data_IF_405202406372
#
_entry.id   IF_405202406372
#
_cell.length_a   1.000
_cell.length_b   1.000
_cell.length_c   1.000
_cell.angle_alpha   90.00
_cell.angle_beta   90.00
_cell.angle_gamma   90.00
#
_symmetry.space_group_name_H-M   'P 1'
#
loop_
_entity.id
_entity.type
_entity.pdbx_description
1 polymer ?
#
# COMPACT_ATOMS: atom_id res chain seq x y z
N UNK A 1 -8.77 10.01 -8.98
CA UNK A 1 -9.66 8.37 -9.18
C UNK A 1 -9.87 8.69 -10.84
N UNK A 2 -10.44 6.98 -11.18
CA UNK A 2 -10.91 6.75 -12.65
C UNK A 2 -12.40 6.43 -12.09
N UNK A 3 -13.13 7.19 -13.05
CA UNK A 3 -14.56 7.28 -13.42
C UNK A 3 -14.88 7.10 -14.95
N UNK A 4 -15.64 5.75 -15.25
CA UNK A 4 -15.08 5.55 -16.79
C UNK A 4 -16.57 7.26 -17.68
N UNK A 5 -17.35 7.39 -16.79
CA UNK A 5 -18.43 8.18 -17.18
C UNK A 5 -17.59 9.58 -17.69
N UNK A 6 -16.82 10.13 -16.42
CA UNK A 6 -15.66 11.50 -16.42
C UNK A 6 -14.56 11.15 -16.93
N UNK A 7 -13.67 9.81 -17.43
CA UNK A 7 -11.93 9.98 -17.22
C UNK A 7 -12.20 9.10 -18.66
N UNK A 8 -12.95 8.30 -19.56
CA UNK A 8 -12.93 7.57 -20.61
C UNK A 8 -12.73 9.42 -21.91
N UNK A 9 -13.63 10.43 -21.74
CA UNK A 9 -13.27 11.41 -22.76
C UNK A 9 -11.99 11.58 -23.10
N UNK A 10 -10.95 11.93 -21.92
CA UNK A 10 -9.65 12.16 -21.96
C UNK A 10 -8.35 11.15 -22.00
N UNK A 11 -8.97 9.70 -21.10
CA UNK A 11 -8.19 8.30 -21.06
C UNK A 11 -8.87 7.03 -21.53
N UNK A 12 -8.65 6.40 -22.94
CA UNK A 12 -9.37 5.25 -23.43
C UNK A 12 -8.85 4.35 -22.42
N UNK A 13 -7.87 4.19 -21.74
CA UNK A 13 -7.49 3.02 -20.72
C UNK A 13 -7.40 4.02 -18.80
N UNK A 14 -7.80 3.38 -17.89
CA UNK A 14 -7.56 3.98 -16.73
C UNK A 14 -5.96 4.06 -16.54
N UNK A 15 -4.84 2.87 -16.86
CA UNK A 15 -3.76 2.77 -16.76
C UNK A 15 -3.29 3.94 -17.41
N UNK A 16 -3.42 4.65 -18.42
CA UNK A 16 -2.52 5.51 -19.23
C UNK A 16 -3.09 7.02 -18.10
N UNK A 17 -4.04 6.98 -17.84
CA UNK A 17 -4.43 8.22 -16.40
C UNK A 17 -3.76 7.61 -15.37
N UNK A 18 -3.79 6.69 -14.50
CA UNK A 18 -2.71 6.46 -13.34
C UNK A 18 -0.73 6.35 -13.47
N UNK A 19 -0.67 6.49 -15.24
CA UNK A 19 0.88 6.50 -15.73
C UNK A 19 1.07 8.25 -16.03
N UNK A 20 0.08 8.90 -16.61
CA UNK A 20 0.22 10.36 -16.25
C UNK A 20 0.37 11.15 -15.06
N UNK A 21 -0.69 10.28 -13.70
CA UNK A 21 -0.70 10.67 -12.46
C UNK A 21 0.47 10.53 -11.80
N UNK A 22 0.98 9.45 -11.85
CA UNK A 22 2.18 8.62 -11.46
C UNK A 22 3.72 9.86 -11.82
N UNK A 23 3.46 10.25 -12.89
CA UNK A 23 4.64 11.37 -13.27
C UNK A 23 4.37 12.72 -12.72
N UNK A 24 3.19 13.35 -12.60
CA UNK A 24 2.85 14.52 -12.09
C UNK A 24 3.55 14.52 -10.47
N UNK A 25 3.70 12.81 -9.57
CA UNK A 25 3.60 12.77 -8.44
C UNK A 25 5.03 12.89 -8.22
N UNK A 26 5.47 12.18 -9.35
CA UNK A 26 7.45 12.14 -9.56
C UNK A 26 8.01 13.15 -9.14
N UNK A 27 7.58 14.33 -9.79
CA UNK A 27 7.87 15.99 -10.22
C UNK A 27 7.72 16.38 -9.29
N UNK A 28 6.92 15.88 -8.30
CA UNK A 28 6.24 17.02 -7.07
C UNK A 28 7.34 15.79 -6.01
N UNK A 29 7.51 14.82 -6.46
CA UNK A 29 8.77 14.58 -5.16
C UNK A 29 10.15 14.73 -4.95
N UNK A 30 10.52 15.36 -6.27
CA UNK A 30 11.58 15.45 -7.07
C UNK A 30 11.84 16.63 -6.76
N UNK A 31 10.99 17.83 -6.78
CA UNK A 31 10.82 19.31 -6.18
C UNK A 31 11.06 19.35 -4.60
N UNK A 32 10.36 18.35 -4.18
CA UNK A 32 10.27 18.10 -2.40
C UNK A 32 11.66 17.98 -1.63
N UNK A 33 12.56 16.73 -2.66
CA UNK A 33 13.71 16.43 -2.12
C UNK A 33 15.19 17.61 -2.50
N UNK A 34 14.20 18.41 -3.33
CA UNK A 34 15.37 19.20 -3.92
C UNK A 34 15.39 20.09 -2.90
N UNK A 35 14.40 21.02 -2.10
CA UNK A 35 14.08 21.36 -0.89
C UNK A 35 14.29 20.99 0.28
N UNK A 36 15.14 19.68 0.32
CA UNK A 36 15.51 18.81 1.69
C UNK A 36 15.01 17.97 2.10
N UNK A 37 13.20 17.54 1.40
CA UNK A 37 12.87 16.33 2.36
C UNK A 37 13.70 14.76 1.97
N UNK A 38 13.63 14.18 2.77
CA UNK A 38 14.75 12.90 2.56
C UNK A 38 13.68 12.06 2.92
N UNK A 39 12.74 11.92 3.27
CA UNK A 39 11.55 11.14 3.62
C UNK A 39 10.36 11.28 2.71
N UNK A 40 9.71 10.18 2.16
CA UNK A 40 8.32 10.50 1.29
C UNK A 40 7.37 9.20 1.67
N UNK A 41 6.12 9.15 2.19
CA UNK A 41 5.10 8.38 2.07
C UNK A 41 4.44 8.63 1.05
N UNK A 42 4.25 7.54 0.70
CA UNK A 42 3.27 7.40 -1.29
C UNK A 42 2.21 6.83 -0.43
N UNK A 43 0.80 6.83 -0.45
CA UNK A 43 -0.50 6.05 0.28
C UNK A 43 -0.88 5.45 -1.20
N UNK A 44 -1.21 4.47 -1.27
CA UNK A 44 -1.59 2.74 -1.65
C UNK A 44 -2.87 2.56 -1.57
N UNK A 45 -3.43 3.08 -1.08
CA UNK A 45 -4.78 2.05 0.08
C UNK A 45 -5.14 0.86 -1.67
N UNK A 46 -5.11 0.79 -2.77
CA UNK A 46 -5.53 0.29 -3.67
C UNK A 46 -5.61 -1.08 -3.67
N UNK A 47 -3.78 -1.24 -3.20
CA UNK A 47 -3.59 -2.87 -3.06
C UNK A 47 -4.32 -3.00 -1.90
N UNK A 48 -4.38 -2.49 -0.70
CA UNK A 48 -4.63 -3.12 0.17
C UNK A 48 -6.24 -3.81 0.04
N UNK A 49 -7.03 -2.73 -0.87
CA UNK A 49 -8.58 -2.76 -0.64
C UNK A 49 -8.24 -4.30 -1.99
N UNK A 50 -7.46 -4.60 -2.66
CA UNK A 50 -7.78 -5.97 -3.42
C UNK A 50 -7.92 -7.13 -2.48
N UNK A 51 -7.08 -7.34 -1.76
CA UNK A 51 -7.80 -8.48 -0.64
C UNK A 51 -9.24 -8.93 -0.53
N UNK A 52 -9.47 -8.11 -0.66
CA UNK A 52 -11.36 -7.57 -0.05
C UNK A 52 -11.83 -8.32 -1.86
N UNK A 53 -12.47 -9.67 -1.68
CA UNK A 53 -13.10 -9.94 -3.62
C UNK A 53 -14.31 -9.08 -4.01
N UNK A 54 -15.13 -8.21 -3.11
CA UNK A 54 -16.13 -7.50 -3.54
C UNK A 54 -15.75 -6.18 -3.83
N UNK A 55 -14.37 -5.69 -3.41
CA UNK A 55 -13.69 -4.59 -3.39
C UNK A 55 -13.12 -4.64 -5.11
N UNK A 56 -12.23 -6.16 -5.73
CA UNK A 56 -12.23 -6.57 -6.80
C UNK A 56 -13.32 -6.27 -7.80
N UNK A 57 -14.36 -7.22 -7.66
CA UNK A 57 -15.18 -6.88 -8.58
C UNK A 57 -15.90 -5.74 -8.49
N UNK A 58 -15.88 -5.26 -7.71
CA UNK A 58 -16.54 -3.65 -7.96
C UNK A 58 -15.24 -2.75 -9.05
N UNK A 59 -14.15 -2.76 -8.70
CA UNK A 59 -12.87 -2.47 -9.75
C UNK A 59 -13.16 -3.19 -10.85
N UNK A 60 -13.18 -4.20 -10.75
CA UNK A 60 -13.29 -4.85 -12.57
C UNK A 60 -14.93 -4.47 -13.50
N UNK A 61 -15.99 -4.18 -12.79
CA UNK A 61 -16.53 -3.18 -13.10
C UNK A 61 -16.70 -2.07 -13.72
N UNK A 62 -15.82 -0.94 -12.98
CA UNK A 62 -15.11 0.03 -13.43
C UNK A 62 -14.28 -0.17 -14.29
N UNK A 63 -14.04 -1.32 -15.12
CA UNK A 63 -12.95 -1.73 -16.08
C UNK A 63 -11.48 -1.46 -15.57
N UNK A 64 -11.30 -1.10 -14.56
CA UNK A 64 -9.72 -1.72 -13.16
C UNK A 64 -9.42 -2.63 -13.41
N UNK A 65 -8.93 -3.56 -14.48
CA UNK A 65 -8.28 -4.90 -14.02
C UNK A 65 -7.52 -5.15 -12.86
N UNK A 66 -8.32 -6.13 -12.04
CA UNK A 66 -7.55 -6.38 -10.51
C UNK A 66 -5.78 -7.13 -11.27
N UNK A 67 -5.43 -8.22 -11.94
CA UNK A 67 -4.70 -8.26 -12.84
C UNK A 67 -3.58 -7.27 -13.09
N UNK A 68 -3.53 -6.41 -13.92
CA UNK A 68 -3.27 -5.05 -14.28
C UNK A 68 -2.72 -4.57 -12.63
N UNK A 69 -3.45 -4.01 -12.44
CA UNK A 69 -3.21 -3.47 -10.94
C UNK A 69 -2.27 -3.93 -9.96
N UNK A 70 -2.21 -5.32 -9.69
CA UNK A 70 -1.45 -6.36 -9.36
C UNK A 70 -0.02 -6.15 -9.94
N UNK A 71 0.05 -5.70 -11.40
CA UNK A 71 1.13 -5.81 -12.36
C UNK A 71 1.82 -4.22 -12.45
N UNK A 72 1.15 -3.78 -13.68
CA UNK A 72 1.08 -2.67 -14.13
C UNK A 72 1.25 -1.51 -13.25
N UNK A 73 0.08 -1.64 -12.52
CA UNK A 73 -0.31 -0.51 -11.37
C UNK A 73 0.75 -0.47 -10.86
N UNK A 74 1.39 -1.79 -10.13
CA UNK A 74 2.39 -1.64 -9.04
C UNK A 74 4.02 -0.85 -9.85
N UNK A 75 3.97 -1.30 -11.31
CA UNK A 75 4.70 -0.49 -11.54
C UNK A 75 5.34 1.11 -11.74
N UNK A 76 3.52 1.44 -12.00
CA UNK A 76 3.41 2.68 -11.88
C UNK A 76 3.97 3.21 -10.92
N UNK A 77 3.35 2.61 -9.67
CA UNK A 77 3.32 3.64 -8.58
C UNK A 77 4.61 3.71 -8.19
N UNK A 78 5.73 2.44 -8.43
CA UNK A 78 7.15 2.15 -8.29
C UNK A 78 8.01 3.34 -9.08
N UNK A 79 7.51 4.04 -10.13
CA UNK A 79 8.00 4.89 -10.83
C UNK A 79 8.49 5.98 -10.16
N UNK A 80 7.20 6.26 -9.25
CA UNK A 80 6.95 7.66 -8.06
C UNK A 80 8.13 7.34 -7.45
N UNK A 81 8.45 6.23 -6.38
CA UNK A 81 9.80 6.59 -5.66
C UNK A 81 11.36 6.38 -6.74
N UNK A 82 11.25 6.72 -7.75
CA UNK A 82 12.56 6.92 -8.32
C UNK A 82 13.22 8.14 -8.40
N UNK A 83 13.15 8.62 -7.10
CA UNK A 83 14.09 10.20 -6.94
C UNK A 83 15.40 9.80 -5.86
N UNK A 84 16.54 10.14 -6.97
CA UNK A 84 17.62 9.90 -5.70
C UNK A 84 17.87 10.66 -4.22
N UNK A 85 18.53 9.63 -3.22
CA UNK A 85 18.44 10.71 -1.83
C UNK A 85 17.06 10.93 -0.78
N UNK A 86 16.26 10.02 -1.76
CA UNK A 86 15.07 9.90 -0.40
C UNK A 86 14.57 8.91 -0.54
N UNK A 87 14.57 8.14 1.34
CA UNK A 87 13.92 7.22 1.59
C UNK A 87 12.13 7.26 0.95
N UNK A 88 11.74 6.29 0.66
CA UNK A 88 10.61 6.04 0.29
C UNK A 88 9.71 5.10 0.92
N UNK A 89 8.75 5.60 1.35
CA UNK A 89 7.44 3.76 2.43
C UNK A 89 6.62 4.27 1.39
N UNK A 90 6.11 3.05 1.49
CA UNK A 90 4.88 2.98 0.35
C UNK A 90 3.62 1.87 1.74
N UNK A 91 2.78 2.91 2.00
CA UNK A 91 1.31 2.61 2.79
C UNK A 91 0.09 2.36 2.13
N UNK A 92 0.26 0.68 2.74
CA UNK A 92 -0.72 -0.04 2.19
C UNK A 92 -1.85 -0.26 2.92
N UNK A 93 -2.85 0.56 3.25
CA UNK A 93 -4.10 0.52 4.26
C UNK A 93 -5.14 -0.52 3.80
N UNK A 94 -6.48 -0.86 4.50
CA UNK A 94 -7.60 -1.12 4.17
C UNK A 94 -8.60 -0.34 3.74
N UNK A 95 -8.47 0.73 3.91
CA UNK A 95 -9.06 2.38 3.88
C UNK A 95 -9.72 2.35 5.37
N UNK A 96 -10.26 4.01 5.43
CA UNK A 96 -10.43 4.26 6.29
C UNK A 96 -11.22 5.79 5.83
N UNK A 97 -12.62 5.57 5.77
CA UNK A 97 -13.95 6.46 5.67
C UNK A 97 -14.85 6.44 6.86
N UNK A 98 -14.70 7.53 7.67
CA UNK A 98 -16.17 7.93 8.67
C UNK A 98 -15.27 6.54 9.69
N UNK A 99 -14.29 6.76 10.18
CA UNK A 99 -13.51 5.67 11.06
C UNK A 99 -14.42 4.07 10.66
N UNK A 100 -14.55 3.51 9.37
CA UNK A 100 -14.65 2.69 9.49
C UNK A 100 -14.20 2.21 8.21
N UNK A 101 -12.92 0.76 7.74
CA UNK A 101 -12.62 0.39 7.11
C UNK A 101 -13.88 -0.32 6.02
N UNK A 102 -12.62 0.05 4.58
CA UNK A 102 -13.61 -0.35 3.00
C UNK A 102 -13.11 -1.80 3.24
N UNK A 103 -12.01 -2.62 3.55
CA UNK A 103 -11.55 -3.94 2.98
C UNK A 103 -11.68 -4.55 4.11
N UNK A 104 -11.95 -5.76 4.06
CA UNK A 104 -11.82 -7.27 4.81
C UNK A 104 -10.78 -8.21 4.39
N UNK A 105 -9.70 -8.88 4.52
CA UNK A 105 -8.88 -9.87 4.52
C UNK A 105 -7.22 -9.42 4.93
N UNK A 106 -6.53 -10.69 4.29
CA UNK A 106 -5.30 -10.41 4.68
C UNK A 106 -4.53 -10.05 3.54
N UNK A 107 -3.06 -9.87 3.55
CA UNK A 107 -2.15 -9.99 2.46
C UNK A 107 -1.90 -10.81 1.50
N UNK A 108 -2.18 -12.02 1.71
CA UNK A 108 -2.23 -13.18 1.02
C UNK A 108 -2.08 -13.16 -0.52
N UNK A 109 -2.86 -12.46 -1.14
CA UNK A 109 -3.40 -12.25 -1.85
C UNK A 109 -3.05 -11.15 -3.12
N UNK A 110 -2.02 -10.41 -1.79
CA UNK A 110 -1.54 -8.99 -3.24
C UNK A 110 0.02 -8.84 -2.64
N UNK A 111 0.58 -9.15 -1.27
CA UNK A 111 1.65 -9.81 -0.61
C UNK A 111 2.92 -10.14 -2.01
N UNK A 112 2.89 -10.97 -2.59
CA UNK A 112 3.87 -11.36 -3.54
C UNK A 112 4.09 -10.82 -4.64
N UNK A 113 2.93 -10.18 -5.08
CA UNK A 113 3.22 -9.19 -6.34
C UNK A 113 3.59 -7.32 -6.41
N UNK A 114 2.83 -7.37 -4.84
CA UNK A 114 3.45 -5.90 -4.44
C UNK A 114 4.65 -5.62 -3.92
N UNK A 115 4.73 -6.25 -2.96
CA UNK A 115 6.10 -6.20 -2.60
C UNK A 115 7.44 -6.83 -2.94
N UNK A 116 7.67 -7.66 -3.99
CA UNK A 116 8.49 -7.84 -4.82
C UNK A 116 8.91 -6.91 -6.03
N UNK A 117 7.43 -6.51 -6.31
CA UNK A 117 7.89 -5.60 -7.55
C UNK A 117 7.93 -3.94 -7.19
N UNK A 118 7.63 -3.75 -6.03
CA UNK A 118 7.88 -2.46 -4.95
C UNK A 118 9.66 -1.75 -4.71
N UNK A 119 10.11 -2.28 -5.76
CA UNK A 119 11.79 -2.27 -5.45
C UNK A 119 12.43 -1.05 -5.13
N UNK A 120 12.16 0.50 -5.59
CA UNK A 120 12.33 1.61 -5.19
C UNK A 120 11.44 2.22 -3.89
N UNK A 121 10.69 1.20 -3.22
CA UNK A 121 10.25 1.54 -1.71
C UNK A 121 11.64 0.58 -0.71
N UNK A 122 11.61 1.67 0.44
CA UNK A 122 12.22 1.28 1.20
C UNK A 122 11.74 0.68 2.24
N UNK A 123 10.24 1.12 2.47
CA UNK A 123 9.83 0.76 4.01
C UNK A 123 8.02 0.43 3.61
N UNK A 124 7.99 -0.23 3.93
CA UNK A 124 6.43 -0.69 4.04
C UNK A 124 5.74 -0.64 5.04
N UNK A 125 4.37 0.16 5.03
CA UNK A 125 3.78 0.48 6.41
C UNK A 125 2.23 0.09 6.30
N UNK A 126 2.04 -1.10 7.20
CA UNK A 126 1.12 -2.00 6.80
C UNK A 126 -0.32 -2.31 7.83
N UNK A 127 -1.40 -2.27 7.34
CA UNK A 127 -2.24 -2.29 8.26
C UNK A 127 -2.45 -3.53 8.72
N UNK A 128 -2.77 -3.75 10.23
CA UNK A 128 -2.80 -4.80 11.07
C UNK A 128 -3.29 -4.64 12.18
N UNK A 129 -4.34 -3.37 12.53
CA UNK A 129 -4.75 -3.03 13.18
C UNK A 129 -5.90 -4.04 14.16
N UNK A 130 -6.40 -4.93 13.91
CA UNK A 130 -7.31 -5.84 14.53
C UNK A 130 -7.35 -7.36 13.37
N UNK A 131 -8.69 -8.11 13.75
CA UNK A 131 -8.28 -9.85 13.07
C UNK A 131 -8.54 -9.36 11.65
N UNK A 132 -9.11 -8.78 11.59
CA UNK A 132 -9.75 -8.20 9.82
C UNK A 132 -8.62 -8.19 8.65
N UNK A 133 -7.33 -8.35 9.46
CA UNK A 133 -6.23 -7.48 8.08
C UNK A 133 -5.47 -9.17 7.99
N UNK A 134 -6.22 -10.38 8.72
CA UNK A 134 -5.18 -11.43 8.36
C UNK A 134 -4.32 -11.64 9.45
N UNK A 135 -3.31 -12.64 8.63
CA UNK A 135 -2.50 -13.55 9.62
C UNK A 135 -1.13 -12.02 8.84
N UNK A 136 0.18 -12.54 9.85
CA UNK A 136 1.48 -12.05 9.40
C UNK A 136 2.84 -13.09 8.35
N UNK A 137 1.74 -13.83 7.86
CA UNK A 137 2.57 -14.92 6.80
C UNK A 137 2.76 -14.13 5.75
N UNK A 138 1.70 -12.88 5.76
CA UNK A 138 2.47 -12.24 4.30
C UNK A 138 3.39 -11.90 4.29
N UNK A 139 4.41 -10.93 5.83
CA UNK A 139 5.08 -10.57 5.51
C UNK A 139 6.75 -10.99 5.37
N UNK A 140 6.62 -12.78 4.95
CA UNK A 140 7.79 -13.45 4.46
C UNK A 140 7.69 -13.12 3.43
N UNK A 141 7.46 -12.49 2.35
CA UNK A 141 7.37 -11.98 0.96
C UNK A 141 8.19 -10.75 0.95
N UNK A 142 8.00 -9.86 2.51
CA UNK A 142 8.80 -8.54 2.22
C UNK A 142 10.62 -8.86 1.56
N UNK A 143 10.88 -8.16 0.86
CA UNK A 143 12.32 -8.11 0.52
C UNK A 143 13.01 -8.26 1.75
N UNK A 144 14.69 -8.93 1.92
CA UNK A 144 15.36 -8.71 2.93
C UNK A 144 16.01 -7.06 3.22
N UNK A 145 16.12 -6.37 2.06
CA UNK A 145 16.62 -4.92 2.05
C UNK A 145 15.53 -4.27 2.48
N UNK A 146 14.25 -4.56 2.82
CA UNK A 146 13.16 -3.20 2.91
C UNK A 146 12.85 -3.55 4.57
N UNK A 147 12.33 -2.33 5.41
CA UNK A 147 11.78 -2.36 6.89
C UNK A 147 10.22 -2.23 6.33
N UNK A 148 10.03 -2.62 7.82
CA UNK A 148 8.10 -2.71 8.24
C UNK A 148 7.79 -2.27 8.99
N UNK A 149 6.72 -1.34 9.10
CA UNK A 149 6.15 -0.45 9.52
C UNK A 149 4.81 -1.23 10.35
N UNK A 150 4.35 -1.81 11.77
CA UNK A 150 3.09 -2.49 11.81
C UNK A 150 2.22 -1.58 12.63
N UNK A 151 1.03 -1.54 11.17
CA UNK A 151 0.38 -0.57 12.18
C UNK A 151 -0.73 -1.21 12.76
N UNK A 152 -0.83 -1.40 14.12
CA UNK A 152 -1.33 -2.37 15.09
C UNK A 152 -2.37 -1.90 16.17
N UNK A 153 -2.25 -0.29 16.03
CA UNK A 153 -2.76 0.50 16.66
C UNK A 153 -4.27 1.40 15.82
N UNK A 154 -5.26 1.07 16.28
CA UNK A 154 -6.61 1.31 15.60
C UNK A 154 -6.88 2.69 15.52
N UNK A 155 -7.13 3.39 14.82
CA UNK A 155 -7.83 4.71 14.55
C UNK A 155 -9.36 4.87 14.48
N UNK A 156 -9.38 3.83 14.72
CA UNK A 156 -11.20 3.46 14.10
C UNK A 156 -11.84 2.78 15.40
N UNK A 157 -11.29 2.77 16.79
CA UNK A 157 -11.83 1.98 17.67
C UNK A 157 -11.67 3.49 19.17
N UNK A 158 -11.71 3.82 20.38
CA UNK A 158 -11.24 4.58 20.82
C UNK A 158 -11.16 3.79 22.23
N UNK A 159 -10.69 2.42 22.66
CA UNK A 159 -9.93 1.56 22.96
C UNK A 159 -8.26 1.80 22.96
N UNK A 160 -7.88 2.02 24.21
CA UNK A 160 -6.37 1.94 23.71
C UNK A 160 -5.67 0.55 24.06
N UNK A 161 -5.05 -0.44 23.10
CA UNK A 161 -4.31 -1.60 23.23
C UNK A 161 -3.28 -1.65 24.20
N UNK A 162 -3.46 -2.91 25.04
CA UNK A 162 -2.69 -3.01 25.90
C UNK A 162 -1.26 -3.21 24.82
N UNK A 163 -0.11 -2.80 26.33
CA UNK A 163 1.38 -2.62 25.71
C UNK A 163 1.42 -4.40 25.56
N UNK A 164 1.35 -5.10 26.47
CA UNK A 164 1.88 -6.40 26.24
C UNK A 164 0.66 -7.21 25.33
N UNK A 165 -0.41 -6.76 24.49
CA UNK A 165 -1.07 -7.50 23.59
C UNK A 165 0.01 -7.00 21.96
N UNK A 166 0.34 -5.76 22.48
CA UNK A 166 1.35 -5.20 20.99
C UNK A 166 2.76 -5.66 20.90
N UNK A 167 3.24 -6.07 22.13
CA UNK A 167 4.68 -6.80 22.62
C UNK A 167 4.30 -8.05 21.56
N UNK A 168 3.73 -8.92 22.41
CA UNK A 168 3.00 -10.58 21.39
C UNK A 168 2.55 -10.08 20.20
N UNK A 169 1.83 -9.98 19.62
CA UNK A 169 1.71 -9.31 17.85
C UNK A 169 2.95 -8.93 17.43
N UNK A 170 4.18 -8.37 18.26
CA UNK A 170 5.15 -7.76 17.10
C UNK A 170 5.78 -9.07 17.08
N UNK A 171 6.17 -9.79 18.78
CA UNK A 171 6.72 -11.09 18.59
C UNK A 171 6.43 -12.37 17.40
N UNK A 172 5.11 -12.07 17.17
CA UNK A 172 4.45 -13.11 16.45
C UNK A 172 5.57 -12.77 14.81
N UNK A 173 4.59 -11.54 14.30
CA UNK A 173 5.35 -10.73 13.17
C UNK A 173 6.96 -11.11 13.29
N UNK A 174 7.97 -10.78 14.23
CA UNK A 174 8.81 -11.22 13.80
C UNK A 174 9.70 -12.44 13.75
N UNK A 175 8.65 -13.56 13.79
CA UNK A 175 9.01 -14.57 12.95
C UNK A 175 8.74 -14.77 11.88
N UNK A 176 8.55 -13.70 10.49
CA UNK A 176 8.49 -13.32 9.07
C UNK A 176 9.70 -12.18 9.01
N UNK A 177 9.41 -11.20 9.92
CA UNK A 177 10.35 -10.19 9.35
C UNK A 177 11.44 -9.69 11.10
N UNK A 178 12.52 -10.12 10.62
CA UNK A 178 13.62 -9.94 11.90
C UNK A 178 12.94 -8.27 12.67
N UNK A 179 13.08 -8.17 13.82
CA UNK A 179 12.86 -7.03 14.83
C UNK A 179 13.81 -5.73 14.48
N UNK A 180 14.69 -5.83 14.11
CA UNK A 180 15.49 -4.96 13.35
C UNK A 180 14.81 -4.51 11.80
N UNK A 181 14.17 -4.93 11.30
CA UNK A 181 13.47 -4.30 10.32
C UNK A 181 11.96 -4.09 10.06
#
# INVERSE_FOLDING_TARGET
AWSPEHSRPAYSDPFELFADAADIIRAEAAELARLGCTYIQIDSPDFGTLVDPENRALREGLGISTERTLTEGVDIINSVADVPGVTFGLHICKGNYESKWIATGGYEFTAGKVFSRSTNFDVFLLEYDDERSGSFEPLAEVPDDKVVVLGLVSSKLPEIEPADELIARIDEAARYVGKER
#
